data_IF_258494210817
#
_entry.id   IF_258494210817
#
_cell.length_a   1.000
_cell.length_b   1.000
_cell.length_c   1.000
_cell.angle_alpha   90.00
_cell.angle_beta   90.00
_cell.angle_gamma   90.00
#
_symmetry.space_group_name_H-M   'P 1'
#
loop_
_entity.id
_entity.type
_entity.pdbx_description
1 polymer ?
#
# COMPACT_ATOMS: atom_id res chain seq x y z
N UNK A 1 -17.39 -13.13 5.50
CA UNK A 1 -15.71 -12.27 5.51
C UNK A 1 -16.06 -10.73 5.37
N UNK A 2 -15.64 -9.70 6.16
CA UNK A 2 -15.86 -8.49 6.67
C UNK A 2 -14.63 -8.08 5.61
N UNK A 3 -15.16 -7.08 4.84
CA UNK A 3 -14.68 -6.36 3.90
C UNK A 3 -13.96 -5.02 4.43
N UNK A 4 -12.57 -5.56 4.08
CA UNK A 4 -11.28 -4.17 5.55
C UNK A 4 -10.59 -4.03 4.46
N UNK A 5 -10.42 -2.43 4.45
CA UNK A 5 -9.46 -1.64 3.39
C UNK A 5 -8.66 -1.40 4.69
N UNK A 6 -7.53 -1.48 4.63
CA UNK A 6 -6.33 -0.76 4.98
C UNK A 6 -5.81 0.48 4.62
N UNK A 7 -5.84 1.24 5.23
CA UNK A 7 -4.92 2.89 5.07
C UNK A 7 -4.08 3.26 5.97
N UNK A 8 -3.06 3.78 5.34
CA UNK A 8 -2.20 4.31 5.52
C UNK A 8 -1.65 5.76 5.20
N UNK A 9 -2.04 6.20 6.43
CA UNK A 9 -2.02 8.02 6.49
C UNK A 9 -1.50 8.48 7.72
N UNK A 10 -0.75 9.31 7.60
CA UNK A 10 -0.40 10.23 8.78
C UNK A 10 -1.42 11.45 9.29
N UNK A 11 -2.14 12.10 8.12
CA UNK A 11 -3.25 12.94 8.48
C UNK A 11 -4.40 12.16 8.83
N UNK A 12 -5.64 12.19 9.68
CA UNK A 12 -6.65 11.16 9.89
C UNK A 12 -7.74 12.33 9.73
N UNK A 13 -7.58 13.68 9.08
CA UNK A 13 -8.33 14.19 9.27
C UNK A 13 -9.96 14.25 8.65
N UNK A 14 -9.72 13.41 7.81
CA UNK A 14 -10.83 12.67 6.97
C UNK A 14 -11.34 11.45 7.19
N UNK A 15 -11.02 10.83 8.24
CA UNK A 15 -11.29 9.02 8.56
C UNK A 15 -12.63 9.14 9.07
N UNK A 16 -13.43 9.58 9.25
CA UNK A 16 -14.43 9.18 10.06
C UNK A 16 -15.69 9.61 8.70
N UNK A 17 -15.58 10.85 7.97
CA UNK A 17 -15.83 10.58 6.62
C UNK A 17 -16.21 9.86 5.82
N UNK A 18 -14.69 9.68 5.49
CA UNK A 18 -14.19 8.48 4.45
C UNK A 18 -15.14 7.14 5.03
N UNK A 19 -14.92 6.56 5.88
CA UNK A 19 -15.69 5.91 6.69
C UNK A 19 -17.44 5.52 7.25
N UNK A 20 -17.77 6.66 6.88
CA UNK A 20 -19.14 7.03 6.83
C UNK A 20 -19.71 6.68 4.98
N UNK A 21 -18.87 7.38 4.12
CA UNK A 21 -19.06 6.64 3.24
C UNK A 21 -19.04 5.30 2.39
N UNK A 22 -17.91 4.57 2.95
CA UNK A 22 -17.57 2.62 2.90
C UNK A 22 -18.53 2.38 3.25
N UNK A 23 -19.10 2.24 4.43
CA UNK A 23 -19.73 1.69 5.66
C UNK A 23 -20.98 1.82 4.69
N UNK A 24 -21.82 2.13 3.98
CA UNK A 24 -22.84 2.32 3.46
C UNK A 24 -22.91 0.82 2.56
N UNK A 25 -21.64 0.76 1.86
CA UNK A 25 -21.29 -0.44 0.94
C UNK A 25 -20.91 -1.76 1.96
N UNK A 26 -20.96 -1.68 3.29
CA UNK A 26 -20.35 -2.34 4.12
C UNK A 26 -19.06 -3.05 4.25
N UNK A 27 -18.13 -1.67 3.67
CA UNK A 27 -16.84 -1.80 3.63
C UNK A 27 -16.25 -1.02 5.33
N UNK A 28 -15.34 -1.92 5.49
CA UNK A 28 -14.67 -0.46 6.88
C UNK A 28 -13.13 -0.34 6.67
N UNK A 29 -13.13 0.89 6.56
CA UNK A 29 -11.33 1.50 6.74
C UNK A 29 -10.99 0.92 7.95
N UNK A 30 -9.47 0.85 8.33
CA UNK A 30 -8.47 0.69 9.34
C UNK A 30 -7.75 2.01 8.36
N UNK A 31 -7.53 2.98 9.52
CA UNK A 31 -6.37 3.77 9.07
C UNK A 31 -5.11 3.37 10.27
N UNK A 32 -3.69 3.68 9.77
CA UNK A 32 -2.92 3.44 10.52
C UNK A 32 -1.60 4.51 9.95
N UNK A 33 -1.24 4.96 11.12
CA UNK A 33 -0.08 6.26 10.74
C UNK A 33 1.31 5.63 9.96
N UNK A 34 1.72 4.14 10.22
CA UNK A 34 2.83 4.19 10.00
C UNK A 34 3.27 2.86 9.18
N UNK A 35 3.90 2.57 8.69
CA UNK A 35 4.04 1.36 7.90
C UNK A 35 3.94 0.61 8.27
N UNK A 36 5.03 -0.20 9.68
CA UNK A 36 5.59 -0.59 10.87
C UNK A 36 4.34 -1.80 11.25
N UNK A 37 2.95 -0.80 11.53
CA UNK A 37 1.72 -1.17 11.93
C UNK A 37 0.70 -1.91 11.03
N UNK A 38 0.80 -1.02 9.72
CA UNK A 38 0.15 -2.24 8.26
C UNK A 38 0.87 -3.00 8.10
N UNK A 39 2.10 -3.54 8.03
CA UNK A 39 2.56 -4.94 7.99
C UNK A 39 2.17 -5.91 8.92
N UNK A 40 2.54 -5.10 10.06
CA UNK A 40 1.77 -6.17 11.37
C UNK A 40 0.19 -6.52 11.53
N UNK A 41 -0.68 -5.72 10.57
CA UNK A 41 -2.02 -5.99 10.31
C UNK A 41 -2.04 -6.71 9.18
N UNK A 42 -1.06 -6.98 8.17
CA UNK A 42 -1.03 -7.31 6.79
C UNK A 42 -0.90 -8.95 6.83
N UNK A 43 0.28 -8.78 7.74
CA UNK A 43 0.22 -10.45 8.14
C UNK A 43 -0.77 -11.38 9.13
N UNK A 44 -2.24 -11.00 9.96
CA UNK A 44 -2.75 -11.21 10.29
C UNK A 44 -4.14 -11.53 10.06
N UNK A 45 -4.39 -10.48 8.66
CA UNK A 45 -5.81 -10.07 8.49
C UNK A 45 -5.42 -9.92 6.90
N UNK A 46 -6.59 -10.48 6.00
CA UNK A 46 -6.47 -10.47 4.57
C UNK A 46 -7.53 -8.75 4.39
N UNK A 47 -7.32 -7.90 3.92
CA UNK A 47 -7.66 -6.66 3.30
C UNK A 47 -7.66 -6.94 1.83
N UNK A 48 -9.39 -5.97 1.18
CA UNK A 48 -9.72 -6.05 0.07
C UNK A 48 -8.49 -5.16 -0.98
N UNK A 49 -7.96 -4.01 0.16
CA UNK A 49 -7.38 -2.71 -0.61
C UNK A 49 -6.57 -2.84 0.34
N UNK A 50 -5.48 -2.23 0.39
CA UNK A 50 -4.05 -1.34 0.68
C UNK A 50 -4.48 0.01 -0.13
N UNK A 51 -4.48 1.04 1.04
CA UNK A 51 -4.32 2.22 0.44
C UNK A 51 -2.92 3.41 1.37
N UNK A 52 -1.54 3.69 0.54
CA UNK A 52 -1.15 4.22 1.12
C UNK A 52 -0.69 5.65 0.89
N UNK A 53 -0.88 6.36 1.46
CA UNK A 53 -1.28 8.22 1.28
C UNK A 53 0.42 8.67 1.62
N UNK A 54 1.45 8.99 0.98
CA UNK A 54 2.70 9.55 1.27
C UNK A 54 2.29 10.90 0.82
N UNK A 55 2.55 11.95 1.83
CA UNK A 55 2.77 13.16 1.94
C UNK A 55 4.13 13.63 1.40
N UNK A 56 5.21 12.88 1.29
CA UNK A 56 6.53 13.09 0.86
C UNK A 56 7.73 11.59 0.80
N UNK A 57 6.96 10.87 2.28
CA UNK A 57 8.18 10.11 2.55
C UNK A 57 8.10 8.81 1.59
N UNK A 58 9.12 8.49 1.30
CA UNK A 58 9.19 6.95 0.65
C UNK A 58 9.08 6.14 2.11
N UNK A 59 8.02 5.22 1.96
CA UNK A 59 8.07 4.12 1.90
C UNK A 59 8.27 3.02 1.90
N UNK A 60 8.94 2.54 0.48
CA UNK A 60 9.42 1.67 -0.03
C UNK A 60 10.57 1.48 -0.31
N UNK A 61 11.92 1.88 0.73
CA UNK A 61 13.23 1.72 -0.07
C UNK A 61 13.40 0.20 -0.34
N UNK A 62 12.93 -0.88 -0.03
CA UNK A 62 13.45 -2.48 0.06
C UNK A 62 12.48 -2.97 -1.44
N UNK A 63 11.36 -2.39 -1.86
CA UNK A 63 11.40 -2.52 -3.14
C UNK A 63 11.86 -2.15 -4.25
N UNK A 64 13.16 -1.24 -4.10
CA UNK A 64 14.20 -1.02 -5.30
C UNK A 64 15.25 -1.79 -5.29
N UNK A 65 15.88 -2.92 -4.41
CA UNK A 65 16.23 -4.20 -4.80
C UNK A 65 15.81 -5.21 -5.33
N UNK A 66 15.08 -5.27 -6.08
CA UNK A 66 15.01 -6.58 -7.00
C UNK A 66 14.96 -5.87 -8.50
N UNK A 67 15.34 -5.33 -8.70
CA UNK A 67 16.11 -4.98 -10.26
C UNK A 67 17.05 -6.41 -10.26
N UNK A 68 16.72 -6.91 -11.19
CA UNK A 68 17.47 -7.91 -11.33
C UNK A 68 18.37 -7.55 -12.47
N UNK A 69 19.36 -8.04 -11.84
CA UNK A 69 20.85 -7.77 -12.51
C UNK A 69 20.64 -8.23 -14.15
N UNK A 70 19.39 -7.96 -14.81
CA UNK A 70 19.94 -8.39 -16.58
C UNK A 70 21.48 -7.10 -16.62
N UNK A 71 22.30 -7.95 -17.44
CA UNK A 71 23.62 -7.17 -17.72
C UNK A 71 23.23 -6.62 -18.98
N UNK A 72 23.49 -5.39 -19.17
CA UNK A 72 22.90 -4.25 -19.88
C UNK A 72 23.66 -4.28 -21.22
N UNK A 73 23.13 -4.66 -22.38
CA UNK A 73 23.14 -4.36 -24.23
C UNK A 73 24.25 -5.29 -25.06
N UNK A 74 24.09 -5.54 -26.36
CA UNK A 74 24.02 -5.16 -27.41
C UNK A 74 24.67 -5.76 -28.81
N UNK A 75 23.47 -5.76 -29.63
CA UNK A 75 24.20 -5.43 -30.64
C UNK A 75 23.96 -7.19 -31.64
N UNK A 76 22.67 -7.29 -32.04
CA UNK A 76 22.55 -7.94 -33.19
C UNK A 76 23.47 -7.55 -34.45
N UNK A 77 24.29 -7.85 -34.95
CA UNK A 77 24.58 -8.09 -36.55
C UNK A 77 24.48 -9.62 -36.95
N UNK A 78 23.67 -9.61 -38.44
CA UNK A 78 23.59 -10.49 -38.99
C UNK A 78 24.49 -10.59 -40.53
N UNK A 79 25.31 -11.04 -40.56
CA UNK A 79 26.50 -11.41 -41.70
C UNK A 79 27.39 -10.34 -41.81
#
# INVERSE_FOLDING_TARGET
MENWILAVDNNLNNLEETQQEWFKYHVFVRVVKSMQKALRLLMNTDFLLVVIVADTIEYLPHLASSTETYPPTGHFFIS
#
